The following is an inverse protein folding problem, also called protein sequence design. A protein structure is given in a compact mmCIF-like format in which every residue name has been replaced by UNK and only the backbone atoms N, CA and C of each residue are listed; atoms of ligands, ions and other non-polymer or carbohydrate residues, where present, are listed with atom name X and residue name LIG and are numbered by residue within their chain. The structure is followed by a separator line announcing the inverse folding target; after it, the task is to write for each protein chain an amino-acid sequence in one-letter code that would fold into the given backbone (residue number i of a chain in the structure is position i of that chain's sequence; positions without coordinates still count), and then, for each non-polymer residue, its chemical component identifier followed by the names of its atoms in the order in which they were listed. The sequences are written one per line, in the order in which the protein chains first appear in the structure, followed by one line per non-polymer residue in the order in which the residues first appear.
data_IF_277909903228
#
_entry.id   IF_277909903228
#
_cell.length_a   1.000
_cell.length_b   1.000
_cell.length_c   1.000
_cell.angle_alpha   90.00
_cell.angle_beta   90.00
_cell.angle_gamma   90.00
#
_symmetry.space_group_name_H-M   'P 1'
#
loop_
_entity.id
_entity.type
_entity.pdbx_description
1 polymer ?
#
# COMPACT_ATOMS: atom_id res chain seq x y z
N UNK A 1 -7.69 28.72 -17.28
CA UNK A 1 -7.04 27.68 -17.07
C UNK A 1 -7.00 26.92 -15.66
N UNK A 2 -7.22 27.96 -14.53
CA UNK A 2 -7.37 27.65 -13.27
C UNK A 2 -8.19 26.51 -12.65
N UNK A 3 -9.34 25.76 -13.15
CA UNK A 3 -10.56 25.19 -12.58
C UNK A 3 -9.76 23.59 -12.49
N UNK A 4 -8.86 23.28 -13.12
CA UNK A 4 -8.78 21.64 -13.66
C UNK A 4 -7.83 21.72 -11.90
N UNK A 5 -6.67 22.08 -11.83
CA UNK A 5 -5.84 22.05 -10.99
C UNK A 5 -6.32 22.29 -9.66
N UNK A 6 -7.44 23.21 -9.20
CA UNK A 6 -8.04 22.78 -8.29
C UNK A 6 -8.83 22.12 -7.67
N UNK A 7 -9.77 21.33 -9.12
CA UNK A 7 -10.37 19.85 -8.86
C UNK A 7 -9.29 18.59 -8.74
N UNK A 8 -8.51 18.39 -9.09
CA UNK A 8 -7.22 17.36 -8.47
C UNK A 8 -6.79 17.70 -7.43
N UNK A 9 -6.50 18.88 -7.05
CA UNK A 9 -6.17 19.16 -5.36
C UNK A 9 -6.79 18.50 -4.49
N UNK A 10 -8.32 19.24 -4.73
CA UNK A 10 -9.57 18.74 -4.29
C UNK A 10 -10.06 17.24 -3.95
N UNK A 11 -9.71 16.84 -5.30
CA UNK A 11 -10.15 15.11 -5.22
C UNK A 11 -9.02 14.43 -4.14
N UNK A 12 -7.30 15.25 -4.24
CA UNK A 12 -6.53 14.49 -3.68
C UNK A 12 -6.94 14.86 -1.63
N UNK A 13 -7.23 15.72 -1.57
CA UNK A 13 -7.81 16.16 -0.03
C UNK A 13 -8.98 15.37 0.55
N UNK A 14 -9.81 15.35 -0.64
CA UNK A 14 -10.76 14.20 -0.34
C UNK A 14 -10.76 13.12 0.00
N UNK A 15 -9.95 12.50 -0.78
CA UNK A 15 -8.87 10.85 -0.64
C UNK A 15 -8.36 10.83 0.46
N UNK A 16 -7.51 11.81 0.86
CA UNK A 16 -6.35 11.55 1.85
C UNK A 16 -7.44 12.09 2.90
N UNK A 17 -8.79 13.00 3.41
CA UNK A 17 -9.39 12.55 4.07
C UNK A 17 -10.43 12.20 4.88
N UNK A 18 -10.85 11.24 3.68
CA UNK A 18 -11.56 9.66 3.82
C UNK A 18 -10.91 8.63 4.36
N UNK A 19 -9.13 8.59 3.65
CA UNK A 19 -8.14 7.47 4.66
C UNK A 19 -8.03 7.78 6.17
N UNK A 20 -7.91 9.02 6.32
CA UNK A 20 -7.84 9.54 7.62
C UNK A 20 -8.96 8.82 8.27
N UNK A 21 -10.28 9.15 8.15
CA UNK A 21 -11.06 9.32 9.09
C UNK A 21 -11.54 7.46 9.83
N UNK A 22 -10.49 6.79 8.66
CA UNK A 22 -10.49 5.23 9.28
C UNK A 22 -9.65 5.09 9.89
N UNK A 23 -8.68 5.41 10.18
CA UNK A 23 -7.73 5.09 11.09
C UNK A 23 -7.74 5.14 12.55
N UNK A 24 -9.24 5.41 13.14
CA UNK A 24 -9.68 5.08 14.45
C UNK A 24 -10.10 3.90 14.72
N UNK A 25 -10.46 3.21 13.38
CA UNK A 25 -11.23 1.80 13.46
C UNK A 25 -10.72 0.36 13.24
N UNK A 26 -9.55 0.71 14.12
CA UNK A 26 -8.54 -0.90 13.63
C UNK A 26 -9.38 -2.42 13.73
N UNK A 27 -8.69 -3.65 13.22
CA UNK A 27 -8.88 -5.24 13.31
C UNK A 27 -7.13 -5.45 13.66
N UNK A 28 -6.53 -5.27 12.82
CA UNK A 28 -5.12 -4.87 12.79
C UNK A 28 -4.19 -3.80 12.07
N UNK A 29 -3.03 -3.46 12.23
CA UNK A 29 -2.46 -2.70 11.52
C UNK A 29 -0.40 -2.98 11.41
N UNK A 30 0.16 -2.95 10.69
CA UNK A 30 1.25 -3.00 10.53
C UNK A 30 2.20 -2.61 9.39
N UNK A 31 3.16 -3.08 9.12
CA UNK A 31 4.33 -2.16 8.43
C UNK A 31 5.00 -3.19 7.40
N UNK A 32 5.00 -2.20 6.68
CA UNK A 32 5.76 -3.16 4.82
C UNK A 32 6.44 -2.11 4.27
N UNK A 33 7.78 -3.12 4.09
CA UNK A 33 8.95 -2.63 3.17
C UNK A 33 8.88 -3.42 2.33
N UNK A 34 8.74 -2.71 1.30
CA UNK A 34 9.20 -2.91 -0.25
C UNK A 34 10.29 -2.29 -1.20
N UNK A 35 10.79 -3.19 -2.02
CA UNK A 35 12.03 -2.31 -3.20
C UNK A 35 11.06 -3.06 -4.63
N UNK A 36 11.71 -1.79 -5.12
CA UNK A 36 10.46 -1.88 -6.42
C UNK A 36 12.00 -1.95 -7.68
N UNK A 37 11.65 -2.31 -8.90
CA UNK A 37 12.79 -2.31 -9.91
C UNK A 37 11.86 -2.34 -11.29
N UNK A 38 11.99 -1.07 -12.38
CA UNK A 38 11.33 -0.93 -13.18
C UNK A 38 12.23 -0.09 -13.84
N UNK A 39 11.17 0.57 -15.17
CA UNK A 39 11.53 1.36 -16.37
C UNK A 39 11.04 2.79 -16.91
N UNK A 40 11.42 3.56 -17.18
CA UNK A 40 10.74 4.57 -17.63
C UNK A 40 9.60 4.61 -18.60
N UNK A 41 8.39 4.48 -19.24
CA UNK A 41 7.80 4.30 -19.99
C UNK A 41 7.51 4.82 -21.16
N UNK A 42 8.00 5.08 -21.86
CA UNK A 42 8.13 6.31 -23.07
C UNK A 42 6.71 6.15 -23.47
N UNK A 43 6.07 7.35 -23.79
CA UNK A 43 5.00 7.39 -24.68
C UNK A 43 4.56 8.84 -25.38
N UNK A 44 5.77 9.66 -25.84
CA UNK A 44 5.93 10.89 -26.52
C UNK A 44 7.14 10.56 -27.15
N UNK A 45 7.18 10.39 -28.17
CA UNK A 45 8.87 10.24 -29.19
C UNK A 45 9.93 11.45 -28.18
N UNK A 46 9.52 12.54 -28.51
CA UNK A 46 10.28 13.33 -28.05
C UNK A 46 10.81 13.30 -26.45
N UNK A 47 10.47 11.70 -25.92
CA UNK A 47 10.93 11.16 -24.82
C UNK A 47 11.85 10.35 -24.66
N UNK A 48 12.13 9.69 -25.95
CA UNK A 48 13.03 9.05 -26.29
C UNK A 48 14.45 9.33 -25.35
N UNK A 49 15.29 10.31 -25.18
CA UNK A 49 16.19 10.46 -24.80
C UNK A 49 16.48 10.69 -23.20
N UNK A 50 15.22 9.99 -23.04
CA UNK A 50 14.96 10.08 -21.00
C UNK A 50 15.68 8.79 -20.31
N UNK A 51 15.07 7.73 -20.73
CA UNK A 51 15.91 6.38 -20.39
C UNK A 51 17.04 6.30 -20.64
N UNK A 52 17.84 5.94 -19.25
CA UNK A 52 19.03 5.25 -19.17
C UNK A 52 19.29 4.54 -18.37
N UNK A 53 18.92 4.22 -17.48
CA UNK A 53 19.05 2.80 -16.59
C UNK A 53 17.65 2.67 -15.71
N UNK A 54 17.60 1.66 -15.41
CA UNK A 54 16.59 0.91 -14.37
C UNK A 54 16.22 1.69 -13.35
N UNK A 55 15.43 1.92 -13.52
CA UNK A 55 14.66 2.90 -12.49
C UNK A 55 14.53 1.77 -10.55
N UNK A 56 14.67 1.89 -9.61
CA UNK A 56 14.74 1.85 -8.58
C UNK A 56 14.21 2.57 -7.50
N UNK A 57 13.47 2.06 -6.56
CA UNK A 57 12.45 2.88 -5.61
C UNK A 57 12.30 1.40 -4.12
N UNK A 58 12.57 2.28 -3.08
CA UNK A 58 12.46 1.59 -1.89
C UNK A 58 10.74 2.65 -1.07
N UNK A 59 9.65 1.50 -0.66
CA UNK A 59 8.64 2.06 -0.10
C UNK A 59 8.73 1.53 1.63
N UNK A 60 8.46 2.35 2.44
CA UNK A 60 8.05 2.41 3.78
C UNK A 60 6.41 2.53 4.09
N UNK A 61 5.53 1.34 4.25
CA UNK A 61 4.25 1.52 4.00
C UNK A 61 3.87 1.43 5.53
N UNK A 62 2.73 1.75 6.57
CA UNK A 62 2.02 1.68 7.62
C UNK A 62 0.99 1.48 6.81
N UNK A 63 0.15 0.23 7.38
CA UNK A 63 -1.29 -0.48 7.15
C UNK A 63 -2.08 -0.58 8.21
N UNK A 64 -3.39 -0.87 7.81
CA UNK A 64 -4.02 -1.21 8.37
C UNK A 64 -5.35 -1.91 7.96
N UNK A 65 -5.93 -3.05 8.37
CA UNK A 65 -7.20 -3.91 7.97
C UNK A 65 -8.16 -3.01 8.63
N UNK A 66 -9.90 -2.98 7.76
CA UNK A 66 -10.48 -2.55 8.19
C UNK A 66 -11.46 -3.74 8.57
N UNK A 67 -12.18 -3.23 9.62
CA UNK A 67 -13.03 -4.42 10.50
C UNK A 67 -14.45 -4.58 10.08
N UNK A 68 -15.16 -4.00 9.35
CA UNK A 68 -16.32 -3.53 8.23
C UNK A 68 -17.35 -3.53 9.15
N UNK A 69 -17.05 -2.37 9.89
CA UNK A 69 -18.04 -1.30 10.92
C UNK A 69 -18.98 -0.52 10.09
N UNK A 70 -18.22 -0.02 9.50
CA UNK A 70 -18.93 0.67 8.33
C UNK A 70 -19.27 -0.08 6.65
N UNK A 71 -20.72 0.42 6.31
CA UNK A 71 -21.05 0.16 4.61
C UNK A 71 -20.12 -0.37 3.96
N UNK A 72 -19.46 0.66 3.52
CA UNK A 72 -18.58 0.68 2.72
C UNK A 72 -17.41 0.04 2.75
N UNK A 73 -16.61 -0.57 3.60
CA UNK A 73 -15.97 -1.71 4.33
C UNK A 73 -16.62 -2.92 3.82
N UNK A 74 -17.78 -3.37 4.00
CA UNK A 74 -18.49 -4.53 3.88
C UNK A 74 -18.65 -4.57 1.95
N UNK A 75 -19.03 -3.58 1.49
CA UNK A 75 -19.18 -3.45 0.48
C UNK A 75 -17.77 -3.59 -0.40
N UNK A 76 -16.77 -3.32 -0.05
CA UNK A 76 -15.68 -3.51 -0.74
C UNK A 76 -14.49 -4.61 0.35
N UNK A 77 -15.24 -5.32 0.77
CA UNK A 77 -14.66 -7.08 1.47
C UNK A 77 -13.39 -6.38 2.21
N UNK A 78 -13.96 -5.69 2.82
CA UNK A 78 -12.89 -5.16 4.10
C UNK A 78 -11.47 -4.47 3.55
N UNK A 79 -11.22 -3.40 2.79
CA UNK A 79 -10.23 -2.89 2.62
C UNK A 79 -9.18 -2.93 3.30
N UNK A 80 -7.54 -2.88 3.33
CA UNK A 80 -6.57 -2.41 3.63
C UNK A 80 -6.90 -1.00 3.52
N UNK A 81 -6.37 0.14 4.31
CA UNK A 81 -6.00 1.50 3.98
C UNK A 81 -4.47 1.97 4.78
N UNK A 82 -3.76 2.89 4.46
CA UNK A 82 -2.57 3.08 4.88
C UNK A 82 -1.98 4.52 4.01
N UNK A 83 -0.88 4.82 4.62
CA UNK A 83 0.34 5.59 3.72
C UNK A 83 1.43 5.16 3.78
N UNK A 84 2.28 5.59 2.64
CA UNK A 84 3.17 4.96 2.31
C UNK A 84 4.24 6.23 2.09
N UNK A 85 5.50 6.25 2.43
CA UNK A 85 6.58 6.66 1.82
C UNK A 85 7.33 6.00 0.46
N UNK A 86 7.62 7.18 -0.22
CA UNK A 86 8.16 6.58 -1.58
C UNK A 86 9.34 7.01 -1.76
N UNK A 87 10.53 6.70 -1.88
CA UNK A 87 11.90 6.84 -2.76
C UNK A 87 12.46 6.54 -3.32
N UNK A 88 13.03 7.08 -4.62
CA UNK A 88 13.78 6.63 -5.30
C UNK A 88 13.98 6.98 -7.12
N UNK A 89 14.51 6.74 -7.66
CA UNK A 89 14.73 7.08 -9.22
C UNK A 89 14.08 6.97 -10.02
N UNK A 90 13.75 7.16 -11.11
CA UNK A 90 12.78 7.31 -12.45
C UNK A 90 13.76 6.21 -13.86
N UNK A 91 14.83 6.48 -13.13
CA UNK A 91 15.74 6.07 -14.82
C UNK A 91 16.42 6.36 -15.16
N UNK A 92 16.71 7.93 -14.92
CA UNK A 92 17.55 8.77 -15.44
C UNK A 92 18.36 10.07 -13.81
N UNK A 93 19.06 9.33 -13.58
CA UNK A 93 19.32 10.45 -12.53
C UNK A 93 19.77 11.92 -12.91
N UNK A 94 20.55 11.91 -13.23
CA UNK A 94 21.09 13.38 -14.59
C UNK A 94 19.85 14.49 -14.65
N UNK A 95 19.02 13.35 -15.70
CA UNK A 95 18.45 14.51 -16.16
C UNK A 95 16.52 14.70 -15.30
N UNK A 96 16.14 13.68 -14.91
CA UNK A 96 15.17 13.46 -14.24
C UNK A 96 14.84 13.28 -12.13
N UNK A 97 16.57 13.28 -12.19
CA UNK A 97 16.33 13.13 -10.89
C UNK A 97 16.03 12.42 -9.78
N UNK A 98 15.58 12.36 -8.56
CA UNK A 98 15.27 11.64 -7.33
C UNK A 98 13.88 11.95 -7.07
N UNK A 99 12.59 11.02 -6.59
CA UNK A 99 11.75 11.35 -6.15
C UNK A 99 11.80 10.93 -4.53
N UNK A 100 10.93 11.70 -4.11
CA UNK A 100 10.84 11.48 -2.55
C UNK A 100 8.97 11.94 -2.30
N UNK A 101 8.11 10.88 -2.37
CA UNK A 101 7.02 11.18 -1.96
C UNK A 101 6.74 10.48 -0.92
N UNK A 102 5.12 11.40 -0.50
CA UNK A 102 4.12 10.41 0.44
C UNK A 102 2.77 10.11 -0.05
N UNK A 103 2.14 9.02 0.17
CA UNK A 103 1.04 8.23 -0.73
C UNK A 103 0.11 7.66 0.40
N UNK A 104 -1.24 8.23 0.91
CA UNK A 104 -2.04 7.39 1.06
C UNK A 104 -2.85 5.96 -0.33
N UNK A 105 -3.30 5.05 0.42
CA UNK A 105 -3.64 4.32 -0.72
C UNK A 105 -5.04 3.00 0.06
N UNK A 106 -5.75 2.07 -0.77
CA UNK A 106 -6.34 1.56 -0.67
C UNK A 106 -6.25 0.41 -1.45
N UNK A 107 -6.12 -1.05 -0.64
CA UNK A 107 -6.22 -2.23 -1.17
C UNK A 107 -7.64 -2.95 -1.21
N UNK A 108 -7.81 -3.38 -1.82
CA UNK A 108 -9.03 -4.02 -2.34
C UNK A 108 -8.99 -5.83 -2.56
N UNK A 109 -9.17 -6.76 -1.83
CA UNK A 109 -8.93 -8.00 -1.54
C UNK A 109 -9.48 -8.56 -2.61
N UNK A 110 -8.99 -9.14 -3.96
CA UNK A 110 -9.44 -9.88 -5.48
C UNK A 110 -9.52 -11.11 -4.90
N UNK A 111 -8.41 -11.59 -4.12
CA UNK A 111 -8.39 -13.39 -4.19
C UNK A 111 -7.60 -13.32 -2.57
N UNK A 112 -8.19 -14.51 -1.82
CA UNK A 112 -7.74 -14.60 -0.72
C UNK A 112 -8.03 -16.31 -0.23
N UNK A 113 -6.95 -17.03 -0.04
CA UNK A 113 -6.83 -18.03 -0.32
C UNK A 113 -5.63 -18.63 1.09
N UNK A 114 -6.23 -19.51 2.14
CA UNK A 114 -5.54 -19.44 3.34
C UNK A 114 -4.15 -18.64 3.63
N UNK A 115 -3.21 -18.90 3.15
CA UNK A 115 -1.95 -17.88 3.50
C UNK A 115 -1.77 -16.81 2.48
N UNK A 116 -2.48 -17.49 1.08
CA UNK A 116 -2.30 -16.05 -0.27
C UNK A 116 -3.29 -15.26 0.16
N UNK A 117 -2.90 -13.83 -0.60
CA UNK A 117 -3.77 -12.66 -0.69
C UNK A 117 -3.38 -12.30 -1.48
N UNK A 118 -4.74 -11.58 -2.84
CA UNK A 118 -4.31 -10.92 -3.89
C UNK A 118 -4.93 -9.62 -4.08
N UNK A 119 -4.16 -8.56 -4.03
CA UNK A 119 -5.13 -7.32 -3.46
C UNK A 119 -5.13 -6.18 -5.02
N UNK A 120 -6.03 -5.48 -5.17
CA UNK A 120 -6.09 -4.60 -6.03
C UNK A 120 -5.23 -3.40 -5.26
N UNK A 121 -4.54 -2.86 -5.28
CA UNK A 121 -3.96 -1.19 -4.79
C UNK A 121 -4.27 0.09 -5.41
N UNK A 122 -4.89 0.80 -5.28
CA UNK A 122 -5.29 2.10 -5.76
C UNK A 122 -4.84 3.51 -4.25
N UNK A 123 -3.52 4.04 -5.16
CA UNK A 123 -3.01 5.22 -4.43
C UNK A 123 -2.78 6.15 -5.11
N UNK A 124 -2.87 7.35 -4.07
CA UNK A 124 -2.58 8.85 -4.80
C UNK A 124 -2.03 9.70 -3.20
N UNK A 125 -1.12 10.71 -3.88
CA UNK A 125 -0.45 11.42 -3.09
C UNK A 125 0.60 12.34 -3.46
N UNK A 126 1.49 13.02 -2.93
CA UNK A 126 1.93 14.21 -3.47
C UNK A 126 4.00 13.39 -3.68
N UNK A 127 4.93 14.05 -4.21
CA UNK A 127 5.75 13.70 -4.59
C UNK A 127 6.37 15.10 -4.68
N UNK A 128 7.44 14.99 -4.36
CA UNK A 128 8.96 16.21 -4.65
C UNK A 128 10.28 15.84 -5.53
N UNK A 129 10.66 16.36 -6.50
CA UNK A 129 11.75 15.76 -7.80
C UNK A 129 12.49 16.61 -7.00
N UNK A 130 14.16 16.42 -7.48
CA UNK A 130 15.28 16.95 -7.46
C UNK A 130 15.46 17.74 -8.72
N UNK A 131 14.90 17.07 -10.28
CA UNK A 131 15.01 17.53 -10.98
C UNK A 131 13.66 18.10 -11.97
N UNK A 132 13.85 19.30 -12.52
CA UNK A 132 12.58 19.47 -13.49
C UNK A 132 13.09 20.39 -14.20
N UNK A 133 12.07 20.48 -15.62
CA UNK A 133 12.39 21.46 -16.69
C UNK A 133 13.13 23.17 -16.00
N UNK A 134 13.06 23.44 -15.38
CA UNK A 134 13.91 24.62 -14.90
C UNK A 134 15.30 24.34 -14.73
N UNK A 135 15.64 23.42 -13.77
CA UNK A 135 16.91 23.13 -13.04
C UNK A 135 17.72 22.10 -14.45
N UNK A 136 17.05 21.68 -15.39
CA UNK A 136 17.50 20.60 -16.39
C UNK A 136 16.25 20.84 -17.45
N UNK A 137 16.38 21.43 -18.68
CA UNK A 137 15.81 22.01 -19.39
C UNK A 137 15.48 20.87 -20.43
N UNK A 138 16.52 19.83 -20.91
CA UNK A 138 16.32 18.30 -21.41
C UNK A 138 14.89 17.36 -20.59
N UNK A 139 14.31 17.54 -19.64
CA UNK A 139 13.27 17.19 -18.55
C UNK A 139 12.24 17.89 -19.18
N UNK A 140 11.30 17.55 -20.18
CA UNK A 140 10.38 17.98 -20.86
C UNK A 140 9.14 16.67 -20.07
N UNK A 141 9.38 16.07 -19.33
CA UNK A 141 8.33 15.19 -18.53
C UNK A 141 8.04 15.66 -17.32
N UNK A 142 8.65 16.72 -16.53
CA UNK A 142 8.10 16.97 -15.34
C UNK A 142 8.46 18.96 -15.21
N UNK A 143 8.01 20.13 -15.15
CA UNK A 143 8.11 21.18 -15.22
C UNK A 143 8.12 22.00 -13.29
N UNK A 144 7.80 20.90 -12.76
CA UNK A 144 7.89 21.59 -11.17
C UNK A 144 8.21 21.28 -10.45
N UNK A 145 8.59 21.28 -9.24
CA UNK A 145 9.40 20.44 -8.57
C UNK A 145 8.55 19.50 -7.28
N UNK A 146 6.96 20.43 -7.15
CA UNK A 146 5.98 19.29 -6.47
C UNK A 146 5.31 18.74 -7.69
N UNK A 147 4.53 17.44 -7.36
CA UNK A 147 3.88 16.62 -8.38
C UNK A 147 3.30 15.78 -7.52
N UNK A 148 2.10 15.54 -8.32
CA UNK A 148 1.20 14.22 -7.82
C UNK A 148 1.93 12.99 -7.97
N UNK A 149 1.43 12.12 -7.45
CA UNK A 149 2.20 10.79 -7.37
C UNK A 149 1.00 10.02 -7.41
N UNK A 150 0.54 8.80 -8.53
CA UNK A 150 -0.56 8.20 -8.17
C UNK A 150 -0.10 6.83 -8.41
N UNK A 151 -0.49 5.73 -7.83
CA UNK A 151 0.12 4.24 -7.91
C UNK A 151 -1.22 3.49 -7.74
N UNK A 152 -1.19 2.40 -9.01
CA UNK A 152 -2.21 1.70 -9.47
C UNK A 152 -1.55 0.33 -9.82
N UNK A 153 -1.90 -0.64 -8.95
CA UNK A 153 -1.40 -2.64 -9.50
C UNK A 153 -2.00 -3.31 -8.54
N UNK A 154 -1.16 -4.34 -8.70
CA UNK A 154 -1.74 -5.57 -7.80
C UNK A 154 -0.73 -6.16 -7.22
N UNK A 155 -0.87 -6.46 -5.78
CA UNK A 155 -0.02 -6.76 -4.74
C UNK A 155 -0.71 -8.84 -4.08
N UNK A 156 0.48 -8.87 -4.74
CA UNK A 156 -0.11 -10.73 -3.70
C UNK A 156 1.08 -10.60 -2.60
N UNK A 157 0.57 -11.21 -1.81
CA UNK A 157 1.12 -11.70 -0.42
C UNK A 157 0.60 -13.20 -0.08
N UNK A 158 2.35 -13.69 0.51
CA UNK A 158 2.07 -14.81 1.19
C UNK A 158 2.22 -14.62 3.14
N UNK A 159 1.76 -15.25 3.95
CA UNK A 159 1.27 -14.95 5.49
C UNK A 159 1.89 -16.01 5.86
N UNK A 160 2.60 -16.21 6.89
CA UNK A 160 3.09 -16.62 7.43
C UNK A 160 2.70 -15.98 9.56
N UNK A 161 1.79 -16.33 10.11
CA UNK A 161 1.82 -15.96 11.86
C UNK A 161 1.36 -14.26 11.70
N UNK A 162 2.48 -13.26 11.92
CA UNK A 162 2.23 -11.97 11.83
C UNK A 162 3.04 -11.64 10.55
N UNK A 163 3.05 -12.33 9.52
CA UNK A 163 4.51 -11.79 8.50
C UNK A 163 4.27 -12.73 7.58
N UNK A 164 4.48 -11.33 6.27
CA UNK A 164 3.83 -11.64 5.12
C UNK A 164 5.11 -11.33 4.02
N UNK A 165 5.69 -12.24 3.02
CA UNK A 165 6.23 -11.61 1.76
C UNK A 165 5.34 -11.16 1.07
N UNK A 166 5.69 -10.20 0.10
CA UNK A 166 4.40 -9.55 -1.12
C UNK A 166 5.66 -9.88 -2.57
N UNK A 167 4.99 -9.70 -3.67
CA UNK A 167 5.35 -9.73 -4.50
C UNK A 167 4.12 -8.75 -5.33
N UNK A 168 4.62 -8.25 -6.18
CA UNK A 168 4.18 -6.61 -6.84
C UNK A 168 4.50 -6.05 -7.76
N UNK A 169 3.42 -5.59 -8.92
CA UNK A 169 3.25 -5.15 -9.91
C UNK A 169 2.08 -4.14 -9.94
N UNK A 170 2.93 -3.05 -10.29
CA UNK A 170 2.48 -1.46 -10.27
C UNK A 170 2.97 -0.54 -11.33
N UNK A 171 2.28 0.49 -11.94
CA UNK A 171 1.98 1.36 -12.64
C UNK A 171 1.64 2.30 -12.02
N UNK A 172 3.37 3.38 -11.48
CA UNK A 172 3.17 4.38 -10.78
C UNK A 172 3.29 5.80 -11.63
N UNK A 173 2.72 6.79 -11.46
CA UNK A 173 2.54 8.07 -12.02
C UNK A 173 2.85 9.09 -11.74
N UNK A 174 4.02 10.20 -11.70
CA UNK A 174 4.26 11.33 -11.43
C UNK A 174 3.46 12.58 -12.65
N UNK A 175 3.10 13.43 -12.04
CA UNK A 175 2.58 14.30 -12.88
C UNK A 175 2.29 15.95 -12.39
N UNK A 176 2.43 17.09 -12.58
CA UNK A 176 2.33 18.40 -11.78
C UNK A 176 0.90 18.74 -12.60
N UNK A 177 0.34 18.09 -13.00
CA UNK A 177 -1.07 18.54 -13.10
C UNK A 177 -1.18 19.26 -14.42
N UNK A 178 -0.30 19.61 -14.93
CA UNK A 178 -0.15 20.94 -16.36
C UNK A 178 -0.10 22.15 -15.37
N UNK A 179 0.03 22.22 -13.82
CA UNK A 179 0.35 23.84 -13.26
C UNK A 179 1.61 24.22 -13.88
N UNK A 180 2.50 23.42 -14.49
CA UNK A 180 3.79 23.93 -14.95
C UNK A 180 3.96 23.49 -16.46
N UNK A 181 4.40 24.18 -17.28
CA UNK A 181 4.72 23.27 -18.45
C UNK A 181 6.39 23.48 -18.53
N UNK A 182 6.68 22.38 -19.33
CA UNK A 182 6.34 21.19 -20.04
C UNK A 182 5.74 20.10 -18.83
N UNK A 183 5.28 18.86 -19.31
CA UNK A 183 4.21 18.09 -18.37
C UNK A 183 3.79 16.87 -19.11
N UNK A 184 4.70 16.42 -19.94
CA UNK A 184 4.04 15.09 -20.35
C UNK A 184 3.83 13.57 -19.23
N UNK A 185 4.48 14.04 -18.15
CA UNK A 185 4.62 13.18 -16.95
C UNK A 185 5.45 12.06 -16.72
N UNK A 186 5.48 10.82 -16.19
CA UNK A 186 6.67 10.10 -16.15
C UNK A 186 5.33 8.67 -15.72
N UNK A 187 5.82 7.45 -16.61
CA UNK A 187 5.33 6.64 -16.69
C UNK A 187 5.90 5.29 -16.32
N UNK A 188 5.78 4.89 -14.78
CA UNK A 188 7.08 3.16 -14.22
C UNK A 188 6.21 2.30 -14.09
N UNK A 189 6.03 1.48 -15.23
CA UNK A 189 5.98 -0.45 -14.55
C UNK A 189 6.62 -0.23 -13.80
N UNK A 190 6.76 -1.12 -12.92
CA UNK A 190 7.48 -1.14 -11.51
C UNK A 190 7.05 -2.75 -11.26
N UNK A 191 7.88 -3.79 -10.75
CA UNK A 191 8.33 -4.79 -10.28
C UNK A 191 8.45 -4.94 -8.79
N UNK A 192 8.19 -5.58 -7.78
CA UNK A 192 8.70 -5.13 -6.36
C UNK A 192 8.08 -6.43 -5.50
N UNK A 193 9.40 -6.65 -5.12
CA UNK A 193 9.35 -7.78 -3.74
C UNK A 193 9.46 -6.61 -2.02
N UNK A 194 8.40 -7.47 -1.28
CA UNK A 194 8.20 -7.03 0.02
C UNK A 194 8.07 -7.97 1.03
N UNK A 195 8.59 -7.45 2.38
CA UNK A 195 8.40 -7.85 3.51
C UNK A 195 7.49 -6.70 4.55
N UNK A 196 6.65 -7.47 5.11
CA UNK A 196 5.48 -6.82 6.14
C UNK A 196 5.48 -7.90 6.88
N UNK A 197 4.92 -7.07 8.65
CA UNK A 197 4.72 -7.59 9.45
C UNK A 197 3.46 -6.74 10.33
N UNK A 198 2.57 -7.75 10.59
CA UNK A 198 1.42 -7.02 11.73
C UNK A 198 1.74 -6.71 12.60
N UNK A 199 1.41 -6.13 13.32
CA UNK A 199 1.11 -5.39 14.62
C UNK A 199 0.44 -6.38 15.83
N UNK A 200 0.64 -7.27 16.80
CA UNK A 200 0.01 -7.58 17.89
C UNK A 200 -1.19 -6.82 18.19
N UNK A 201 -2.35 -7.45 18.31
CA UNK A 201 -3.04 -6.62 18.65
C UNK A 201 -4.07 -6.40 20.23
N UNK A 202 -4.26 -5.80 20.98
CA UNK A 202 -4.35 -5.83 22.48
C UNK A 202 -4.95 -7.23 22.88
N UNK A 203 -5.92 -7.79 22.19
CA UNK A 203 -6.33 -8.90 22.74
C UNK A 203 -5.42 -10.29 21.88
N UNK A 204 -4.85 -9.92 21.19
CA UNK A 204 -3.70 -11.22 21.46
C UNK A 204 -2.55 -11.44 22.21
N UNK A 205 -2.00 -9.90 22.69
CA UNK A 205 -1.31 -9.98 23.58
C UNK A 205 -1.80 -10.40 25.12
N UNK A 206 -3.33 -10.17 25.36
CA UNK A 206 -3.69 -10.65 26.34
C UNK A 206 -3.68 -12.26 26.12
N UNK A 207 -4.13 -12.84 25.56
CA UNK A 207 -4.32 -14.34 24.97
C UNK A 207 -2.84 -14.93 25.14
N UNK A 208 -2.09 -14.41 24.70
CA UNK A 208 -0.62 -14.56 24.54
C UNK A 208 0.18 -15.07 26.43
N UNK A 209 -0.60 -13.85 26.48
CA UNK A 209 -0.22 -13.56 28.54
C UNK A 209 -1.05 -14.09 29.52
N UNK A 210 -2.19 -14.70 29.19
CA UNK A 210 -3.27 -15.53 29.84
C UNK A 210 -2.41 -17.27 29.17
N UNK A 211 -2.11 -17.16 28.02
CA UNK A 211 -1.29 -18.70 27.87
C UNK A 211 0.00 -19.06 28.43
N UNK A 212 0.84 -17.98 28.52
CA UNK A 212 1.77 -18.03 29.62
C UNK A 212 1.46 -18.63 30.88
N UNK A 213 0.29 -17.33 31.41
CA UNK A 213 0.31 -17.67 32.39
C UNK A 213 -0.41 -18.98 33.05
N UNK A 214 -1.22 -19.17 32.06
CA UNK A 214 -1.98 -20.93 32.35
C UNK A 214 -1.02 -22.12 32.28
N UNK A 215 -0.05 -22.60 33.05
CA UNK A 215 0.52 -23.72 32.75
C UNK A 215 -0.25 -25.05 31.42
N UNK A 216 0.35 -24.92 30.77
CA UNK A 216 -0.03 -26.17 29.28
C UNK A 216 -0.71 -27.36 30.05
N UNK A 217 -0.39 -27.50 31.23
CA UNK A 217 -0.64 -28.50 32.25
C UNK A 217 -2.29 -28.60 32.34
N UNK A 218 -2.98 -27.82 32.21
CA UNK A 218 -4.20 -27.23 32.38
C UNK A 218 -5.32 -27.76 31.87
N UNK A 219 -4.48 -27.68 30.51
CA UNK A 219 -5.52 -27.91 29.15
C UNK A 219 -5.58 -28.89 28.97
N UNK A 220 -5.93 -30.14 29.90
CA UNK A 220 -6.46 -31.53 29.45
C UNK A 220 -7.83 -31.80 30.03
N UNK A 221 -9.09 -30.48 29.33
CA UNK A 221 -9.85 -31.58 29.79
C UNK A 221 -10.37 -32.80 29.23
N UNK A 222 -10.32 -33.78 30.38
CA UNK A 222 -10.64 -35.17 30.10
C UNK A 222 -12.51 -35.02 29.53
N UNK A 223 -12.71 -35.44 28.73
CA UNK A 223 -14.47 -35.84 28.20
C UNK A 223 -14.51 -37.50 29.25
N UNK A 224 -14.80 -36.90 30.86
CA UNK A 224 -15.57 -37.94 31.47
C UNK A 224 -17.06 -37.77 30.92
N UNK A 225 -17.24 -39.13 30.19
CA UNK A 225 -18.60 -39.42 30.26
C UNK A 225 -18.66 -40.79 30.92
N UNK A 226 -19.86 -40.05 31.96
CA UNK A 226 -20.58 -41.06 33.06
C UNK A 226 -21.79 -41.87 32.44
N UNK A 227 -21.98 -43.12 32.52
CA UNK A 227 -23.15 -43.54 31.74
C UNK A 227 -24.17 -43.92 33.38
N UNK A 228 -24.95 -43.23 33.67
CA UNK A 228 -26.06 -43.08 34.59
C UNK A 228 -27.40 -43.30 33.86
N UNK A 229 -27.74 -44.56 33.92
CA UNK A 229 -29.12 -45.08 32.99
C UNK A 229 -29.54 -46.37 33.86
N UNK A 230 -30.23 -46.12 34.90
CA UNK A 230 -30.79 -47.24 35.35
C UNK A 230 -32.14 -47.36 34.65
N UNK A 231 -32.25 -48.99 34.59
CA UNK A 231 -33.88 -49.18 34.03
C UNK A 231 -34.01 -50.19 34.79
N UNK A 232 -35.69 -49.37 35.32
CA UNK A 232 -36.36 -49.90 35.72
C UNK A 232 -37.48 -50.38 34.86
N UNK A 233 -37.81 -51.70 34.58
CA UNK A 233 -39.21 -52.27 34.22
C UNK A 233 -40.07 -53.61 35.04
N UNK A 234 -40.79 -53.42 35.60
CA UNK A 234 -41.79 -54.66 36.34
C UNK A 234 -42.00 -55.47 35.58
#
# INVERSE_FOLDING_TARGET
MFKKDFTLLVLVVIFFSLVFDSVGQQASSGFDLRYKLGYLSIHHESMAHLPKSAAQAVEFTYFQHTNGKRSYQRAYRFPTLGATFFHGTVGNIELLGRYTGIYGFSELPLVKIKSFESNFKLATGVAVTTKCFQNAPQNIAIGSYLNAIICVGVKSMWRWKNQHVSLGVDMTHFSNGASKLPNYGINMPYLSVGYGRNLPTKNSILRDTLSQKIPATLIRKQWLITPVGKLRWT
#
